data_IF_459070920707
#
_entry.id   IF_459070920707
#
_cell.length_a   1.000
_cell.length_b   1.000
_cell.length_c   1.000
_cell.angle_alpha   90.00
_cell.angle_beta   90.00
_cell.angle_gamma   90.00
#
_symmetry.space_group_name_H-M   'P 1'
#
loop_
_entity.id
_entity.type
_entity.pdbx_description
1 polymer ?
#
# COMPACT_ATOMS: atom_id res chain seq x y z
N UNK A 1 -27.68 -71.00 -21.90
CA UNK A 1 -27.69 -69.42 -21.85
C UNK A 1 -26.82 -68.99 -20.79
N UNK A 2 -25.89 -67.87 -21.24
CA UNK A 2 -25.43 -66.70 -20.65
C UNK A 2 -24.52 -66.77 -19.47
N UNK A 3 -23.15 -66.73 -20.02
CA UNK A 3 -22.05 -66.16 -19.00
C UNK A 3 -22.14 -64.70 -19.00
N UNK A 4 -22.66 -63.76 -17.58
CA UNK A 4 -22.49 -62.36 -17.85
C UNK A 4 -20.69 -62.44 -17.46
N UNK A 5 -20.08 -61.58 -18.42
CA UNK A 5 -18.92 -61.38 -18.09
C UNK A 5 -18.53 -59.63 -17.84
N UNK A 6 -18.32 -59.33 -16.13
CA UNK A 6 -18.92 -57.86 -15.90
C UNK A 6 -17.52 -57.30 -16.16
N UNK A 7 -17.32 -56.21 -16.81
CA UNK A 7 -16.11 -55.49 -17.17
C UNK A 7 -16.16 -54.41 -15.51
N UNK A 8 -14.78 -54.65 -15.32
CA UNK A 8 -14.69 -53.37 -13.90
C UNK A 8 -14.28 -52.17 -14.89
N UNK A 9 -14.34 -50.93 -15.29
CA UNK A 9 -13.99 -49.69 -15.47
C UNK A 9 -13.42 -49.16 -14.22
N UNK A 10 -11.67 -49.25 -14.55
CA UNK A 10 -11.31 -48.31 -13.70
C UNK A 10 -11.18 -46.81 -13.72
N UNK A 11 -11.67 -45.98 -12.79
CA UNK A 11 -12.29 -44.68 -13.13
C UNK A 11 -10.20 -44.41 -12.29
N UNK A 12 -9.87 -43.87 -13.61
CA UNK A 12 -8.39 -42.88 -12.70
C UNK A 12 -8.98 -41.96 -12.88
N UNK A 13 -8.86 -41.58 -11.13
CA UNK A 13 -9.05 -39.87 -11.24
C UNK A 13 -8.38 -39.15 -10.71
N UNK A 14 -7.59 -38.56 -11.75
CA UNK A 14 -6.65 -37.43 -11.67
C UNK A 14 -6.82 -36.62 -10.93
N UNK A 15 -6.01 -36.74 -9.96
CA UNK A 15 -5.86 -35.14 -8.41
C UNK A 15 -5.33 -34.47 -8.99
N UNK A 16 -5.95 -33.36 -9.56
CA UNK A 16 -5.39 -32.16 -9.95
C UNK A 16 -4.38 -31.18 -8.86
N UNK A 17 -3.48 -31.33 -8.65
CA UNK A 17 -2.95 -30.53 -7.46
C UNK A 17 -3.19 -28.66 -7.91
N UNK A 18 -4.08 -28.32 -7.41
CA UNK A 18 -4.41 -27.37 -7.82
C UNK A 18 -3.26 -26.14 -6.62
N UNK A 19 -1.71 -25.56 -7.86
CA UNK A 19 -0.97 -25.01 -6.65
C UNK A 19 -1.04 -23.72 -6.84
N UNK A 20 -2.20 -23.43 -5.82
CA UNK A 20 -2.08 -21.80 -5.44
C UNK A 20 -0.70 -20.79 -5.45
N UNK A 21 -0.68 -20.45 -6.48
CA UNK A 21 0.28 -19.15 -6.36
C UNK A 21 0.01 -18.42 -5.34
N UNK A 22 1.09 -17.93 -4.65
CA UNK A 22 0.90 -17.24 -3.91
C UNK A 22 1.19 -15.70 -4.52
N UNK A 23 -0.30 -15.27 -4.67
CA UNK A 23 -0.57 -13.77 -5.44
C UNK A 23 0.16 -12.63 -4.43
N UNK A 24 0.49 -11.68 -4.41
CA UNK A 24 0.59 -10.56 -3.54
C UNK A 24 -1.13 -10.04 -3.54
N UNK A 25 -0.88 -9.59 -2.03
CA UNK A 25 -2.29 -9.10 -1.54
C UNK A 25 -2.94 -7.89 -2.26
N UNK A 26 -4.01 -8.21 -2.75
CA UNK A 26 -4.96 -7.35 -3.41
C UNK A 26 -5.21 -6.07 -2.15
N UNK A 27 -5.13 -4.48 -2.83
CA UNK A 27 -5.52 -3.55 -2.10
C UNK A 27 -6.35 -3.82 -0.59
N UNK A 28 -7.46 -4.52 -1.37
CA UNK A 28 -8.87 -4.69 -0.19
C UNK A 28 -8.79 -5.84 0.86
N UNK A 29 -7.68 -7.18 0.57
CA UNK A 29 -7.28 -7.77 1.19
C UNK A 29 -6.49 -7.21 2.03
N UNK A 30 -5.26 -6.54 1.42
CA UNK A 30 -4.14 -5.82 2.35
C UNK A 30 -5.14 -5.32 3.66
N UNK A 31 -5.80 -4.36 3.49
CA UNK A 31 -6.87 -3.32 3.95
C UNK A 31 -7.42 -4.37 5.41
N UNK A 32 -7.65 -4.63 4.88
CA UNK A 32 -8.69 -5.95 5.68
C UNK A 32 -7.77 -6.57 7.03
N UNK A 33 -6.93 -6.60 6.32
CA UNK A 33 -6.00 -7.55 7.09
C UNK A 33 -5.02 -6.49 8.26
N UNK A 34 -4.74 -5.62 7.62
CA UNK A 34 -3.92 -4.28 8.22
C UNK A 34 -5.07 -3.92 9.69
N UNK A 35 -6.16 -3.71 9.02
CA UNK A 35 -7.08 -3.05 10.20
C UNK A 35 -7.23 -4.15 11.36
N UNK A 36 -6.92 -5.27 11.09
CA UNK A 36 -7.29 -6.59 12.02
C UNK A 36 -5.81 -6.79 12.96
N UNK A 37 -5.06 -6.64 12.66
CA UNK A 37 -3.36 -6.86 12.62
C UNK A 37 -2.65 -6.17 13.24
N UNK A 38 -3.05 -5.14 12.59
CA UNK A 38 -1.96 -3.91 12.85
C UNK A 38 -2.86 -2.47 13.48
N UNK A 39 -3.69 -2.43 14.20
CA UNK A 39 -4.58 -1.19 14.09
C UNK A 39 -4.32 0.06 15.25
N UNK A 40 -2.59 0.39 15.78
CA UNK A 40 -2.23 0.91 16.42
C UNK A 40 -1.37 2.11 15.23
N UNK A 41 -1.37 1.62 13.29
CA UNK A 41 -0.87 2.44 12.34
C UNK A 41 -2.07 2.29 11.31
N UNK A 42 -2.13 3.84 10.79
CA UNK A 42 -2.80 3.95 9.55
C UNK A 42 -2.68 2.86 8.53
N UNK A 43 -3.75 1.84 8.42
CA UNK A 43 -3.72 1.30 6.85
C UNK A 43 -3.09 1.40 5.86
N UNK A 44 -2.87 3.15 5.39
CA UNK A 44 -2.53 3.98 4.26
C UNK A 44 -0.59 3.95 4.58
N UNK A 45 -0.30 3.99 6.20
CA UNK A 45 0.62 3.91 6.36
C UNK A 45 1.32 2.49 5.82
N UNK A 46 0.70 1.56 6.09
CA UNK A 46 1.43 0.46 6.69
C UNK A 46 1.31 -0.18 4.96
N UNK A 47 0.18 0.63 4.22
CA UNK A 47 -0.10 -0.05 2.78
C UNK A 47 1.55 0.58 1.67
N UNK A 48 1.85 1.50 2.17
CA UNK A 48 2.94 2.79 1.58
C UNK A 48 4.58 1.73 1.74
N UNK A 49 4.38 1.50 3.11
CA UNK A 49 5.42 0.62 3.38
C UNK A 49 5.11 -0.27 2.79
N UNK A 50 4.77 -1.62 2.75
CA UNK A 50 4.47 -2.83 2.38
C UNK A 50 4.71 -2.74 0.57
N UNK A 51 4.05 -1.81 0.05
CA UNK A 51 4.38 -1.48 -1.62
C UNK A 51 5.84 -1.29 -1.98
N UNK A 52 6.49 -0.37 -0.89
CA UNK A 52 8.42 -0.76 -0.81
C UNK A 52 9.03 -1.45 -0.89
N UNK A 53 8.38 -2.26 0.65
CA UNK A 53 9.23 -3.50 1.12
C UNK A 53 8.98 -4.92 0.39
N UNK A 54 7.65 -4.84 -0.19
CA UNK A 54 8.14 -6.49 -1.28
C UNK A 54 6.53 -6.28 -2.29
N UNK A 55 5.90 -4.71 -2.36
CA UNK A 55 5.09 -5.02 -3.67
C UNK A 55 3.74 -5.69 -2.83
N UNK A 56 3.91 -5.75 -1.91
CA UNK A 56 2.51 -6.80 -1.16
C UNK A 56 2.64 -8.54 -1.33
N UNK A 57 3.91 -8.70 -1.28
CA UNK A 57 4.19 -10.30 -1.74
C UNK A 57 4.72 -10.79 -0.32
N UNK A 58 3.64 -11.75 0.38
CA UNK A 58 4.13 -11.90 1.37
C UNK A 58 4.73 -12.97 1.87
N UNK A 59 5.50 -13.65 0.73
CA UNK A 59 6.46 -14.85 0.49
C UNK A 59 7.41 -14.00 -0.01
N UNK A 60 8.03 -12.83 0.00
CA UNK A 60 9.03 -12.05 -0.17
C UNK A 60 10.16 -12.74 0.41
N UNK A 61 11.52 -12.95 0.64
CA UNK A 61 12.49 -12.96 1.26
C UNK A 61 13.62 -12.27 0.38
N UNK A 62 14.29 -11.21 1.00
CA UNK A 62 15.34 -10.75 0.73
C UNK A 62 16.54 -11.21 1.60
N UNK A 63 17.72 -11.70 1.01
CA UNK A 63 19.18 -11.97 1.25
C UNK A 63 19.92 -11.07 1.75
N UNK A 64 19.98 -10.88 2.66
CA UNK A 64 21.30 -9.71 2.79
C UNK A 64 22.45 -9.84 2.98
N UNK A 65 22.77 -11.08 3.00
CA UNK A 65 24.41 -11.42 2.47
C UNK A 65 24.45 -11.56 1.49
N UNK A 66 23.95 -12.14 0.64
CA UNK A 66 23.87 -12.47 -0.93
C UNK A 66 23.56 -11.20 -1.81
N UNK A 67 22.68 -10.37 -1.63
CA UNK A 67 21.91 -9.45 -1.86
C UNK A 67 20.90 -10.05 -3.04
N UNK A 68 20.43 -11.26 -2.97
CA UNK A 68 19.26 -12.15 -3.38
C UNK A 68 17.98 -11.48 -2.81
N UNK A 69 17.01 -11.41 -4.03
CA UNK A 69 15.38 -11.32 -3.79
C UNK A 69 15.16 -12.68 -4.07
N UNK A 70 14.32 -13.37 -3.45
CA UNK A 70 13.31 -14.56 -3.77
C UNK A 70 12.41 -14.39 -3.24
N UNK A 71 11.46 -14.83 -4.68
CA UNK A 71 9.92 -14.66 -4.64
C UNK A 71 9.13 -16.41 -4.72
N UNK A 72 8.64 -17.10 -3.96
CA UNK A 72 8.24 -17.72 -3.70
C UNK A 72 6.24 -18.03 -3.77
N UNK A 73 5.94 -18.79 -4.45
CA UNK A 73 4.40 -19.52 -4.63
C UNK A 73 3.66 -20.57 -3.30
N UNK A 74 4.70 -21.45 -2.60
CA UNK A 74 4.55 -22.18 -1.31
C UNK A 74 5.31 -21.46 -0.38
N UNK A 75 4.11 -21.40 0.53
CA UNK A 75 4.80 -21.39 1.88
C UNK A 75 5.68 -22.03 2.87
N UNK A 76 4.90 -23.48 2.40
CA UNK A 76 6.22 -24.10 3.10
C UNK A 76 7.93 -24.34 2.44
N UNK A 77 8.04 -24.15 1.47
CA UNK A 77 9.25 -23.88 0.70
C UNK A 77 9.87 -22.84 1.20
N UNK A 78 9.73 -21.75 0.75
CA UNK A 78 9.28 -20.20 1.10
C UNK A 78 10.13 -20.72 2.75
N UNK A 79 9.09 -21.20 3.92
CA UNK A 79 9.60 -21.16 5.38
C UNK A 79 10.85 -21.73 5.42
N UNK A 80 11.18 -23.35 4.69
CA UNK A 80 12.49 -24.13 4.56
C UNK A 80 13.40 -23.50 4.24
N UNK A 81 13.45 -22.04 2.93
CA UNK A 81 14.27 -21.04 2.31
C UNK A 81 15.06 -20.50 3.84
N UNK A 82 13.98 -19.89 4.57
CA UNK A 82 14.36 -18.95 5.19
C UNK A 82 15.39 -19.65 6.46
N UNK A 83 14.35 -20.90 7.11
CA UNK A 83 15.33 -21.75 7.58
C UNK A 83 16.63 -21.94 7.85
N UNK A 84 16.80 -22.78 6.26
CA UNK A 84 18.25 -22.97 5.79
C UNK A 84 18.83 -21.58 5.55
N UNK A 85 18.95 -20.19 5.35
CA UNK A 85 19.29 -19.49 5.51
C UNK A 85 20.55 -19.27 6.87
N UNK A 86 19.12 -18.97 7.78
CA UNK A 86 19.47 -18.62 9.21
C UNK A 86 20.16 -19.58 9.98
N UNK A 87 20.11 -21.01 9.48
CA UNK A 87 21.16 -21.74 10.22
C UNK A 87 22.50 -21.82 9.38
N UNK A 88 22.47 -21.34 8.20
CA UNK A 88 23.54 -20.49 7.56
C UNK A 88 24.18 -19.13 8.33
N UNK A 89 23.65 -18.05 8.88
CA UNK A 89 23.82 -17.10 9.46
C UNK A 89 23.68 -15.99 8.98
N UNK A 90 23.03 -16.14 7.83
CA UNK A 90 22.36 -15.18 6.93
C UNK A 90 21.67 -14.17 7.89
N UNK A 91 21.02 -12.93 7.01
CA UNK A 91 20.59 -11.94 7.47
C UNK A 91 19.73 -11.57 6.85
N UNK A 92 18.29 -11.76 7.01
CA UNK A 92 17.08 -12.00 5.52
C UNK A 92 16.02 -10.70 5.76
N UNK A 93 15.77 -10.36 5.08
CA UNK A 93 14.18 -9.45 5.18
C UNK A 93 12.99 -10.25 4.80
N UNK A 94 12.04 -10.48 5.86
CA UNK A 94 11.02 -11.57 5.14
C UNK A 94 9.44 -11.13 4.87
N UNK A 95 9.36 -11.53 4.08
CA UNK A 95 7.49 -11.46 4.01
C UNK A 95 7.40 -10.02 3.86
N UNK A 96 5.52 -9.98 3.85
CA UNK A 96 4.84 -8.41 3.74
C UNK A 96 5.77 -7.37 3.83
N UNK A 97 5.95 -7.75 5.58
CA UNK A 97 6.55 -5.99 5.55
C UNK A 97 8.38 -6.10 5.82
N UNK A 98 8.85 -7.32 5.01
CA UNK A 98 10.14 -6.98 4.96
C UNK A 98 10.71 -6.80 6.06
N UNK A 99 10.42 -7.86 7.58
CA UNK A 99 10.89 -8.01 8.75
C UNK A 99 12.33 -8.40 8.59
N UNK A 100 13.62 -7.61 9.30
CA UNK A 100 15.00 -8.45 9.32
C UNK A 100 14.86 -9.62 10.44
N UNK A 101 15.37 -10.34 9.76
CA UNK A 101 15.40 -11.94 10.65
C UNK A 101 16.04 -11.47 12.13
N UNK A 102 16.83 -10.53 12.57
CA UNK A 102 17.92 -10.49 13.43
C UNK A 102 16.63 -10.06 14.61
N UNK A 103 15.43 -9.25 14.02
CA UNK A 103 14.76 -8.72 14.88
C UNK A 103 13.34 -9.81 15.85
N UNK A 104 13.35 -10.75 14.93
CA UNK A 104 12.80 -12.19 15.12
C UNK A 104 12.36 -11.87 16.84
N UNK A 105 13.24 -12.63 17.23
CA UNK A 105 13.85 -13.06 18.99
C UNK A 105 13.03 -11.98 19.25
N UNK A 106 13.20 -10.43 19.50
CA UNK A 106 12.57 -9.39 20.19
C UNK A 106 11.03 -9.29 19.50
N UNK A 107 10.25 -9.48 18.44
CA UNK A 107 8.89 -9.35 17.95
C UNK A 107 8.13 -10.84 18.12
N UNK A 108 9.25 -12.03 18.20
CA UNK A 108 8.03 -12.89 18.74
C UNK A 108 7.82 -13.93 17.56
N UNK A 109 8.46 -13.45 16.02
CA UNK A 109 8.27 -13.97 15.34
C UNK A 109 9.30 -15.35 14.84
N UNK A 110 8.80 -16.43 14.00
CA UNK A 110 9.02 -17.51 13.74
C UNK A 110 9.38 -17.29 11.92
N UNK A 111 10.28 -18.08 11.47
CA UNK A 111 10.34 -18.11 10.03
C UNK A 111 9.48 -18.45 9.25
N UNK A 112 7.99 -19.08 10.07
CA UNK A 112 6.75 -19.49 9.35
C UNK A 112 6.05 -18.22 9.57
N UNK A 113 5.55 -17.44 10.55
CA UNK A 113 4.97 -16.43 10.98
C UNK A 113 5.64 -15.30 10.48
N UNK A 114 6.83 -14.74 10.02
CA UNK A 114 7.15 -14.17 9.23
C UNK A 114 6.95 -13.69 8.02
N UNK A 115 6.63 -14.71 7.25
CA UNK A 115 5.97 -15.22 6.08
C UNK A 115 4.47 -15.09 6.05
N UNK A 116 3.59 -15.30 7.27
CA UNK A 116 2.18 -14.65 7.48
C UNK A 116 1.58 -13.25 7.99
N UNK A 117 0.55 -12.75 6.65
CA UNK A 117 0.61 -11.57 6.22
C UNK A 117 0.57 -10.88 8.10
N UNK A 118 -0.28 -11.48 8.84
CA UNK A 118 -0.89 -10.61 10.32
C UNK A 118 0.54 -10.70 11.15
N UNK A 119 1.09 -11.82 11.19
CA UNK A 119 2.15 -11.62 12.18
C UNK A 119 3.27 -10.39 11.58
N UNK A 120 3.27 -10.48 10.47
CA UNK A 120 3.92 -9.59 9.29
C UNK A 120 3.85 -8.11 9.69
N UNK A 121 2.11 -7.69 9.41
CA UNK A 121 2.01 -6.39 9.82
C UNK A 121 2.14 -6.33 10.94
N UNK A 122 1.60 -7.16 12.29
CA UNK A 122 2.00 -6.67 13.65
C UNK A 122 3.44 -6.15 14.49
N UNK A 123 3.88 -7.11 13.75
CA UNK A 123 6.14 -6.84 13.68
C UNK A 123 6.16 -5.34 13.07
N UNK A 124 5.32 -4.81 12.38
CA UNK A 124 6.09 -3.98 11.53
C UNK A 124 5.21 -2.74 12.38
N UNK A 125 4.02 -3.06 12.45
CA UNK A 125 3.37 -2.01 13.47
C UNK A 125 4.18 -1.46 14.93
N UNK A 126 4.49 -2.54 15.48
CA UNK A 126 5.27 -2.62 16.72
C UNK A 126 6.51 -1.63 16.47
N UNK A 127 7.24 -2.04 15.56
CA UNK A 127 8.27 -1.22 15.00
C UNK A 127 8.13 0.24 15.18
N UNK A 128 6.92 0.40 14.35
CA UNK A 128 6.83 2.03 13.64
C UNK A 128 5.94 2.63 15.05
N UNK A 129 5.42 1.83 15.86
CA UNK A 129 4.69 2.73 17.07
C UNK A 129 5.86 3.15 17.98
N UNK A 130 6.50 2.14 18.41
CA UNK A 130 8.16 2.25 19.26
C UNK A 130 9.16 3.27 18.95
N UNK A 131 9.48 3.64 17.68
CA UNK A 131 9.85 5.07 17.19
C UNK A 131 9.13 6.07 16.90
N UNK A 132 8.02 6.17 16.65
CA UNK A 132 6.68 7.56 16.72
C UNK A 132 7.07 8.33 18.19
N UNK A 133 7.12 9.22 17.34
CA UNK A 133 7.91 10.51 18.85
C UNK A 133 6.12 10.95 19.30
N UNK A 134 4.93 11.30 18.11
CA UNK A 134 4.35 12.20 18.37
C UNK A 134 4.63 13.50 17.75
N UNK A 135 3.16 14.43 18.83
CA UNK A 135 3.56 15.86 18.68
C UNK A 135 2.12 16.28 18.96
N UNK A 136 2.07 17.99 18.93
CA UNK A 136 0.71 18.40 19.61
C UNK A 136 -0.07 19.03 18.20
N UNK A 137 0.98 19.44 17.19
CA UNK A 137 0.53 20.05 15.96
C UNK A 137 0.45 18.75 14.62
N UNK A 138 -0.36 18.91 13.88
CA UNK A 138 0.28 18.20 12.67
C UNK A 138 1.75 18.18 11.93
N UNK A 139 1.98 19.08 12.17
CA UNK A 139 3.17 19.14 11.21
C UNK A 139 4.51 18.46 12.25
N UNK A 140 4.17 18.18 13.68
CA UNK A 140 5.13 17.63 14.14
C UNK A 140 4.82 16.08 14.04
N UNK A 141 3.53 15.99 14.16
CA UNK A 141 3.07 14.35 13.71
C UNK A 141 3.68 13.79 12.34
N UNK A 142 3.64 14.32 11.87
CA UNK A 142 4.19 14.46 10.04
C UNK A 142 5.49 13.97 10.35
N UNK A 143 6.42 14.99 10.78
CA UNK A 143 7.82 14.99 11.25
C UNK A 143 8.45 13.54 11.80
N UNK A 144 7.89 13.72 13.00
CA UNK A 144 7.74 12.01 13.92
C UNK A 144 7.68 10.74 13.04
N UNK A 145 6.41 10.91 12.42
CA UNK A 145 6.06 9.65 11.18
C UNK A 145 7.40 9.51 10.63
N UNK A 146 7.62 10.68 9.56
CA UNK A 146 8.49 10.31 8.22
C UNK A 146 9.91 9.59 9.12
N UNK A 147 10.18 10.53 10.48
CA UNK A 147 11.37 9.86 11.42
C UNK A 147 11.38 8.45 11.45
N UNK A 148 10.10 8.09 12.25
CA UNK A 148 9.83 7.11 12.47
C UNK A 148 10.10 5.67 11.16
N UNK A 149 9.24 6.40 9.97
CA UNK A 149 9.99 5.56 8.61
C UNK A 149 11.04 5.22 8.38
N UNK A 150 11.59 6.40 8.63
CA UNK A 150 13.30 6.46 8.65
C UNK A 150 14.33 5.59 9.51
N UNK A 151 13.66 5.18 10.26
CA UNK A 151 14.10 4.00 11.53
C UNK A 151 13.51 2.96 11.30
N UNK A 152 12.81 3.06 10.72
CA UNK A 152 11.60 1.56 10.08
C UNK A 152 12.85 0.82 9.37
N UNK A 153 13.39 0.98 8.18
CA UNK A 153 14.42 0.73 7.11
C UNK A 153 16.00 0.82 7.58
N UNK A 154 16.39 1.47 7.89
CA UNK A 154 18.04 1.88 8.85
C UNK A 154 18.26 1.74 10.54
N UNK A 155 17.10 1.72 11.05
CA UNK A 155 17.14 1.69 12.71
C UNK A 155 17.82 3.40 13.04
N UNK A 156 18.14 4.07 11.87
CA UNK A 156 18.24 5.58 12.11
C UNK A 156 17.20 6.86 12.19
N UNK A 157 16.49 7.42 12.83
CA UNK A 157 15.74 8.57 12.43
C UNK A 157 15.97 9.41 11.03
N UNK A 158 17.46 9.46 10.86
CA UNK A 158 17.61 10.42 9.53
C UNK A 158 18.22 9.90 8.40
N UNK A 159 18.71 8.74 8.47
CA UNK A 159 19.47 7.95 7.57
C UNK A 159 18.42 7.45 6.08
N UNK A 160 17.62 6.98 6.39
CA UNK A 160 16.19 6.59 5.49
C UNK A 160 15.37 8.05 4.62
N UNK A 161 16.01 9.23 4.99
CA UNK A 161 15.69 10.61 4.28
C UNK A 161 16.69 10.64 3.46
N UNK A 162 18.03 10.33 3.75
CA UNK A 162 19.57 10.58 2.62
C UNK A 162 19.45 9.17 1.76
N UNK A 163 18.79 8.20 1.99
CA UNK A 163 19.11 7.17 0.83
C UNK A 163 17.87 6.95 0.07
N UNK A 164 16.33 7.81 0.44
CA UNK A 164 15.27 8.37 -0.57
C UNK A 164 13.78 7.40 -0.24
N UNK A 165 14.30 6.81 0.94
CA UNK A 165 13.58 5.19 1.36
C UNK A 165 12.14 6.51 2.12
N UNK A 166 12.38 7.44 2.83
CA UNK A 166 11.17 8.30 3.11
C UNK A 166 10.21 8.67 1.88
N UNK A 167 11.05 9.36 1.50
CA UNK A 167 10.55 9.97 -0.13
C UNK A 167 9.46 8.76 -0.91
N UNK A 168 9.94 7.63 -0.56
CA UNK A 168 9.63 6.38 -1.57
C UNK A 168 8.09 6.08 -0.85
N UNK A 169 8.19 6.10 0.48
CA UNK A 169 7.04 5.48 0.97
C UNK A 169 6.21 6.62 0.52
N UNK A 170 6.04 8.12 0.58
CA UNK A 170 5.83 9.08 0.63
C UNK A 170 5.15 9.01 -0.78
N UNK A 171 5.75 8.66 -2.14
CA UNK A 171 5.12 8.66 -3.56
C UNK A 171 4.34 7.21 -3.24
N UNK A 172 4.67 6.34 -2.74
CA UNK A 172 3.63 5.17 -2.53
C UNK A 172 2.26 5.46 -1.87
N UNK A 173 2.26 5.90 -0.69
CA UNK A 173 1.47 6.34 -0.30
C UNK A 173 0.28 7.47 -1.34
N UNK A 174 0.75 8.92 -2.07
CA UNK A 174 0.25 9.41 -3.43
C UNK A 174 -0.75 8.48 -4.17
N UNK A 175 0.45 7.24 -4.51
CA UNK A 175 -0.40 6.26 -5.80
C UNK A 175 -1.38 5.46 -4.79
N UNK A 176 -1.55 5.15 -3.74
CA UNK A 176 -2.77 4.70 -3.04
C UNK A 176 -3.98 5.17 -3.49
N UNK A 177 -4.27 5.45 -4.37
CA UNK A 177 -5.70 6.19 -4.39
C UNK A 177 -7.28 5.30 -3.59
N UNK A 178 -7.85 5.21 -2.84
CA UNK A 178 -8.55 4.96 -2.16
C UNK A 178 -9.81 4.28 -3.02
N UNK A 179 -9.97 3.04 -3.06
CA UNK A 179 -11.26 2.64 -3.65
C UNK A 179 -12.61 3.40 -3.71
N UNK A 180 -12.92 3.33 -4.75
CA UNK A 180 -14.51 4.04 -5.10
C UNK A 180 -14.77 2.94 -4.21
N UNK A 181 -15.83 3.51 -2.57
CA UNK A 181 -16.90 2.93 -2.26
C UNK A 181 -18.04 2.80 -3.27
N UNK A 182 -18.59 2.03 -3.46
CA UNK A 182 -19.67 1.63 -4.50
C UNK A 182 -21.03 1.56 -3.29
N UNK A 183 -21.74 2.76 -3.49
CA UNK A 183 -22.30 2.59 -2.33
C UNK A 183 -23.46 1.47 -2.32
N UNK A 184 -23.95 0.91 -0.54
CA UNK A 184 -24.39 -0.51 -0.83
C UNK A 184 -25.59 -0.31 -1.89
N UNK A 185 -25.65 -1.65 -2.20
CA UNK A 185 -26.19 -1.66 -3.08
C UNK A 185 -27.68 -2.16 -2.26
N UNK A 186 -28.55 -1.13 -1.77
CA UNK A 186 -29.89 -1.60 -1.48
C UNK A 186 -30.97 -2.41 -2.49
N UNK A 187 -31.16 -3.85 -2.18
CA UNK A 187 -31.79 -4.72 -3.57
C UNK A 187 -33.12 -4.47 -3.08
N UNK A 188 -33.65 -2.78 -2.96
CA UNK A 188 -34.96 -2.45 -3.22
C UNK A 188 -35.08 -2.15 -4.40
N UNK A 189 -35.31 -2.90 -5.38
CA UNK A 189 -35.54 -2.67 -6.98
C UNK A 189 -36.80 -2.06 -6.73
N UNK A 190 -36.50 -0.63 -7.52
CA UNK A 190 -36.94 0.18 -8.47
C UNK A 190 -38.14 0.98 -7.87
N UNK A 191 -37.98 2.52 -8.46
CA UNK A 191 -38.75 2.98 -9.29
C UNK A 191 -37.98 4.59 -9.76
N UNK A 192 -38.14 4.97 -11.15
CA UNK A 192 -37.52 5.65 -12.01
C UNK A 192 -37.78 6.80 -11.59
N UNK A 193 -36.63 8.08 -12.09
CA UNK A 193 -36.96 8.80 -12.66
C UNK A 193 -35.40 9.38 -13.63
N UNK A 194 -35.41 9.61 -14.89
CA UNK A 194 -34.32 9.68 -15.57
C UNK A 194 -34.36 11.17 -15.22
N UNK A 195 -33.32 11.83 -14.65
CA UNK A 195 -32.44 12.84 -15.17
C UNK A 195 -31.35 12.55 -16.04
N UNK A 196 -31.36 13.06 -17.99
CA UNK A 196 -30.07 12.86 -18.02
C UNK A 196 -29.42 13.90 -17.60
N UNK A 197 -28.14 13.86 -16.93
CA UNK A 197 -27.58 14.69 -16.69
C UNK A 197 -26.23 14.89 -18.17
N UNK A 198 -26.88 15.78 -18.92
CA UNK A 198 -25.93 15.91 -19.76
C UNK A 198 -24.72 17.00 -19.76
N UNK A 199 -23.64 16.88 -19.55
CA UNK A 199 -22.72 17.34 -19.08
C UNK A 199 -21.79 19.06 -20.56
N UNK A 200 -22.47 18.05 -21.79
CA UNK A 200 -21.72 19.07 -22.63
C UNK A 200 -23.09 19.74 -23.34
N UNK A 201 -24.27 19.81 -23.27
CA UNK A 201 -25.30 20.06 -23.98
C UNK A 201 -25.92 21.32 -24.42
N UNK A 202 -24.91 22.77 -23.82
CA UNK A 202 -25.81 24.01 -23.71
C UNK A 202 -24.97 24.60 -24.51
N UNK A 203 -23.79 24.64 -25.67
CA UNK A 203 -23.12 25.65 -26.56
C UNK A 203 -23.37 25.88 -28.03
N UNK A 204 -24.46 25.20 -28.60
CA UNK A 204 -24.96 25.21 -29.51
C UNK A 204 -26.32 25.75 -29.61
N UNK A 205 -27.07 26.85 -29.46
CA UNK A 205 -28.18 26.84 -30.32
C UNK A 205 -28.48 28.46 -30.10
N UNK A 206 -27.79 29.54 -30.79
CA UNK A 206 -28.67 30.15 -32.07
C UNK A 206 -29.50 31.42 -30.87
N UNK A 207 -29.18 32.43 -31.44
CA UNK A 207 -28.57 33.44 -32.21
C UNK A 207 -29.89 33.72 -33.37
N UNK A 208 -30.58 34.42 -32.56
CA UNK A 208 -32.00 35.35 -33.20
C UNK A 208 -32.94 36.42 -32.33
N UNK A 209 -33.26 37.52 -32.79
CA UNK A 209 -33.92 38.25 -32.41
C UNK A 209 -34.13 38.80 -31.00
N UNK A 210 -33.75 39.98 -30.30
CA UNK A 210 -34.21 41.21 -30.40
C UNK A 210 -33.31 41.83 -30.57
N UNK A 211 -33.75 43.09 -31.38
CA UNK A 211 -33.00 44.39 -31.59
C UNK A 211 -33.80 45.77 -30.68
N UNK A 212 -33.03 46.37 -29.76
CA UNK A 212 -32.83 47.62 -29.39
C UNK A 212 -32.24 48.30 -28.75
N UNK A 213 -31.27 48.91 -29.80
CA UNK A 213 -30.45 50.36 -29.17
C UNK A 213 -29.78 49.99 -28.34
N UNK A 214 -28.45 50.69 -28.33
CA UNK A 214 -27.85 51.98 -27.44
C UNK A 214 -26.35 51.13 -27.27
N UNK A 215 -25.91 52.15 -28.10
CA UNK A 215 -24.04 51.72 -27.55
C UNK A 215 -23.25 52.02 -26.29
N UNK A 216 -22.58 51.31 -25.66
CA UNK A 216 -21.61 51.84 -24.87
C UNK A 216 -20.64 50.85 -24.64
N UNK A 217 -19.20 50.53 -25.19
CA UNK A 217 -18.09 49.69 -24.58
C UNK A 217 -17.76 50.15 -23.19
N UNK A 218 -17.35 49.10 -22.30
CA UNK A 218 -16.51 49.70 -20.89
C UNK A 218 -15.04 49.37 -21.53
N UNK A 219 -13.73 49.97 -21.09
CA UNK A 219 -12.98 49.41 -21.15
C UNK A 219 -12.24 48.60 -19.81
N UNK A 220 -11.36 47.45 -20.08
CA UNK A 220 -10.77 46.88 -18.44
C UNK A 220 -9.62 47.81 -17.75
N UNK A 221 -9.89 47.85 -15.91
CA UNK A 221 -8.84 48.49 -15.67
C UNK A 221 -7.69 47.75 -15.26
N UNK A 222 -6.89 48.57 -15.97
CA UNK A 222 -4.77 48.18 -15.82
C UNK A 222 -4.87 47.35 -14.37
N UNK A 223 -3.42 47.00 -15.33
CA UNK A 223 -2.32 46.22 -14.21
C UNK A 223 -1.86 47.04 -13.55
N UNK A 224 -1.54 47.02 -11.94
CA UNK A 224 -0.35 47.38 -11.09
C UNK A 224 0.38 46.40 -10.64
N UNK A 225 1.58 46.41 -10.38
CA UNK A 225 2.60 46.00 -10.03
C UNK A 225 3.43 46.47 -8.67
N UNK A 226 3.48 44.83 -8.12
CA UNK A 226 3.80 45.20 -6.47
C UNK A 226 4.41 44.04 -6.05
N UNK A 227 5.75 44.01 -6.43
CA UNK A 227 7.06 43.33 -5.71
C UNK A 227 7.16 43.25 -4.47
N UNK A 228 7.52 42.04 -3.52
CA UNK A 228 8.46 41.91 -2.21
C UNK A 228 8.75 40.39 -2.40
N UNK A 229 10.13 40.30 -2.60
CA UNK A 229 10.66 39.24 -1.71
C UNK A 229 11.13 39.35 -0.21
N UNK A 230 10.62 38.53 0.53
CA UNK A 230 11.36 38.69 1.77
C UNK A 230 12.06 36.76 1.91
N UNK A 231 13.16 37.03 2.69
CA UNK A 231 14.03 35.87 3.41
C UNK A 231 12.82 34.98 4.29
N UNK A 232 13.13 33.67 4.68
CA UNK A 232 13.17 32.98 5.59
C UNK A 232 13.86 31.55 5.61
N UNK A 233 14.64 31.40 5.47
CA UNK A 233 15.85 30.81 5.54
C UNK A 233 15.91 30.49 7.17
N UNK A 234 15.37 29.08 8.03
CA UNK A 234 15.76 28.84 9.33
C UNK A 234 16.63 27.37 9.46
N UNK A 235 17.96 27.81 9.64
CA UNK A 235 18.92 26.66 10.06
C UNK A 235 18.39 25.92 11.07
N UNK A 236 18.72 24.39 11.31
CA UNK A 236 18.68 23.77 12.96
C UNK A 236 19.80 22.58 12.95
N UNK A 237 20.38 22.90 13.28
CA UNK A 237 21.75 21.76 13.25
C UNK A 237 21.79 20.55 14.38
N UNK A 238 22.34 19.43 13.81
CA UNK A 238 22.84 18.64 15.33
C UNK A 238 22.17 18.37 16.27
N UNK A 239 21.56 16.99 16.90
CA UNK A 239 22.02 16.21 17.47
C UNK A 239 21.28 14.88 16.83
#
# INVERSE_FOLDING_TARGET
MFKRSGSLSLALMSSFCSSSLATPLSSAEFDHVARKCAPSVATSTLAAIAKVESRFDPLAIHDNTTGETLHWQDHTQATQVVRHRLDARHSLDVGLMQINSRNFSMLGLTPDGALKACPSLSAAANMLKSRYAGGETIDEKQIALRRAISAYNTGNFIRGFANGYVRKVETAAQSLVPALIEPPQDDHKALKSEDTWDVWGSYQRRSQEDGVGGSIAPQPPDQDNGKSADDNQVLFDLY
#
